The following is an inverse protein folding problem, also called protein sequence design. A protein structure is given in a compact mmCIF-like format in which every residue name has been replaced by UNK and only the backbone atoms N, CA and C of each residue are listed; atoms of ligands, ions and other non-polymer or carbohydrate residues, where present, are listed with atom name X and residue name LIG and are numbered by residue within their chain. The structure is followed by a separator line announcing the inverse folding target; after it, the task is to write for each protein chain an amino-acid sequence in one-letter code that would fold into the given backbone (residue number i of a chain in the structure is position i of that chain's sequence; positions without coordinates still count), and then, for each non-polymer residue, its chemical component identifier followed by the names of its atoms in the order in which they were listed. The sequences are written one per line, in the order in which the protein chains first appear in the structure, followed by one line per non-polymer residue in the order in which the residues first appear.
data_IF_468970220848
#
_entry.id   IF_468970220848
#
_cell.length_a   1.000
_cell.length_b   1.000
_cell.length_c   1.000
_cell.angle_alpha   90.00
_cell.angle_beta   90.00
_cell.angle_gamma   90.00
#
_symmetry.space_group_name_H-M   'P 1'
#
loop_
_entity.id
_entity.type
_entity.pdbx_description
1 polymer ?
#
# COMPACT_ATOMS: atom_id res chain seq x y z
N UNK A 1 -6.26 -10.84 24.70
CA UNK A 1 -6.87 -12.13 24.00
C UNK A 1 -7.95 -11.69 22.48
N UNK A 2 -7.08 -12.29 21.74
CA UNK A 2 -7.75 -11.72 20.58
C UNK A 2 -9.30 -12.54 19.72
N UNK A 3 -10.30 -11.64 19.33
CA UNK A 3 -11.24 -11.92 19.16
C UNK A 3 -11.92 -11.66 17.92
N UNK A 4 -11.47 -10.71 17.48
CA UNK A 4 -12.06 -10.46 15.80
C UNK A 4 -11.16 -10.53 14.90
N UNK A 5 -11.32 -11.12 14.22
CA UNK A 5 -11.19 -11.83 12.88
C UNK A 5 -10.33 -10.16 12.09
N UNK A 6 -9.08 -10.59 11.13
CA UNK A 6 -8.88 -9.51 10.47
C UNK A 6 -10.13 -9.13 9.14
N UNK A 7 -10.39 -7.97 9.00
CA UNK A 7 -11.17 -7.66 8.06
C UNK A 7 -10.38 -7.81 6.34
N UNK A 8 -9.38 -8.54 6.00
CA UNK A 8 -8.56 -8.34 4.69
C UNK A 8 -8.06 -9.95 4.36
N UNK A 9 -7.50 -10.54 3.87
CA UNK A 9 -6.88 -11.48 3.18
C UNK A 9 -5.52 -10.88 3.43
N UNK A 10 -5.11 -9.93 2.92
CA UNK A 10 -3.77 -9.62 3.03
C UNK A 10 -3.96 -7.71 3.09
N UNK A 11 -3.06 -6.91 3.70
CA UNK A 11 -2.52 -5.82 3.07
C UNK A 11 -1.34 -5.20 1.96
N UNK A 12 -1.69 -4.80 1.10
CA UNK A 12 -0.63 -4.19 0.30
C UNK A 12 0.20 -3.12 0.95
N UNK A 13 1.05 -2.67 1.16
CA UNK A 13 1.35 -1.28 1.55
C UNK A 13 2.57 -0.74 0.95
N UNK A 14 2.34 0.38 0.43
CA UNK A 14 2.93 0.77 -0.68
C UNK A 14 3.90 2.27 0.30
N UNK A 15 5.04 2.32 0.46
CA UNK A 15 5.88 3.46 0.79
C UNK A 15 6.36 4.31 -0.01
N UNK A 16 6.00 5.68 0.22
CA UNK A 16 6.55 6.43 -0.78
C UNK A 16 7.23 7.22 0.11
N UNK A 17 8.17 8.15 -0.96
CA UNK A 17 8.75 9.56 -0.28
C UNK A 17 9.92 10.10 -1.24
N UNK A 18 9.18 11.44 -1.71
CA UNK A 18 10.23 11.80 -2.69
C UNK A 18 10.39 11.54 -4.29
N UNK A 19 9.46 10.60 -4.53
CA UNK A 19 8.97 9.71 -5.44
C UNK A 19 7.99 9.86 -7.06
N UNK A 20 7.94 11.00 -6.78
CA UNK A 20 6.91 12.07 -7.87
C UNK A 20 7.19 11.82 -9.27
N UNK A 21 8.33 10.92 -10.03
CA UNK A 21 8.73 10.51 -11.46
C UNK A 21 8.79 9.07 -11.01
N UNK A 22 8.28 8.61 -10.84
CA UNK A 22 7.98 6.67 -10.60
C UNK A 22 6.92 6.66 -9.81
N UNK A 23 5.88 6.90 -9.25
CA UNK A 23 4.94 7.22 -8.11
C UNK A 23 3.91 6.68 -8.43
N UNK A 24 3.33 7.30 -9.98
CA UNK A 24 1.95 6.91 -10.59
C UNK A 24 2.10 5.23 -11.16
N UNK A 25 3.23 5.23 -11.81
CA UNK A 25 3.45 3.57 -12.08
C UNK A 25 3.60 2.58 -10.91
N UNK A 26 4.39 2.78 -10.25
CA UNK A 26 4.37 2.09 -8.86
C UNK A 26 2.95 1.59 -8.33
N UNK A 27 2.22 2.82 -7.92
CA UNK A 27 0.75 3.12 -7.55
C UNK A 27 0.26 2.08 -8.22
N UNK A 28 -0.15 2.62 -10.20
CA UNK A 28 -0.84 1.56 -10.57
C UNK A 28 -0.89 0.04 -10.15
N UNK A 29 0.49 -0.32 -10.35
CA UNK A 29 0.65 -1.78 -10.15
C UNK A 29 0.05 -2.23 -9.04
N UNK A 30 0.14 -1.43 -7.72
CA UNK A 30 -0.05 -1.88 -6.83
C UNK A 30 -1.86 -1.75 -7.25
N UNK A 31 -2.44 -0.83 -7.04
CA UNK A 31 -3.98 -1.17 -7.13
C UNK A 31 -4.84 -2.38 -8.53
N UNK A 32 -3.49 -2.31 -9.40
CA UNK A 32 -3.62 -3.48 -10.44
C UNK A 32 -3.64 -5.12 -10.25
N UNK A 33 -3.37 -5.24 -8.60
CA UNK A 33 -3.36 -6.34 -8.45
C UNK A 33 -4.85 -7.14 -9.19
N UNK A 34 -4.10 -8.63 -9.31
CA UNK A 34 -5.59 -9.37 -9.65
C UNK A 34 -5.36 -10.32 -8.40
N UNK A 35 -6.02 -10.13 -7.81
CA UNK A 35 -6.20 -11.74 -6.82
C UNK A 35 -7.92 -11.23 -5.88
N UNK A 36 -8.13 -11.71 -4.67
CA UNK A 36 -9.50 -11.38 -4.17
C UNK A 36 -9.24 -9.72 -3.51
N UNK A 37 -10.31 -9.67 -3.25
CA UNK A 37 -10.21 -7.73 -2.98
C UNK A 37 -9.26 -7.87 -1.48
N UNK A 38 -8.70 -7.37 -1.64
CA UNK A 38 -7.42 -6.98 -0.28
C UNK A 38 -7.40 -5.41 0.12
N UNK A 39 -6.80 -5.20 1.11
CA UNK A 39 -6.37 -3.68 1.54
C UNK A 39 -5.34 -3.17 1.13
N UNK A 40 -5.18 -2.13 0.10
CA UNK A 40 -4.10 -1.63 -0.49
C UNK A 40 -3.99 0.26 0.41
N UNK A 41 -2.48 0.38 1.03
CA UNK A 41 -2.43 1.49 1.97
C UNK A 41 -1.06 2.19 1.22
N UNK A 42 -2.02 3.49 0.43
CA UNK A 42 -0.63 4.26 -0.06
C UNK A 42 0.02 5.32 0.80
N UNK A 43 1.13 5.07 1.65
CA UNK A 43 1.47 5.59 2.61
C UNK A 43 2.36 6.77 2.02
N UNK A 44 2.30 7.87 2.69
CA UNK A 44 3.69 8.79 2.14
C UNK A 44 4.39 9.12 3.25
N UNK A 45 5.97 9.43 3.32
CA UNK A 45 6.23 9.65 4.49
C UNK A 45 6.49 11.26 4.47
N UNK A 46 5.99 11.85 4.36
CA UNK A 46 6.34 13.31 4.15
C UNK A 46 7.26 13.94 3.24
N UNK A 47 6.29 13.54 2.22
CA UNK A 47 7.23 14.17 0.38
C UNK A 47 7.35 15.64 0.70
N UNK A 48 8.48 15.95 0.03
CA UNK A 48 8.43 17.41 0.17
C UNK A 48 7.85 18.22 -1.73
N UNK A 49 7.39 16.71 -2.38
CA UNK A 49 7.54 17.54 -3.93
C UNK A 49 5.74 16.56 -3.85
N UNK A 50 5.51 16.67 -5.09
CA UNK A 50 4.15 16.21 -5.30
C UNK A 50 3.46 14.90 -5.07
N UNK A 51 4.29 13.73 -4.84
CA UNK A 51 4.11 12.67 -4.79
C UNK A 51 2.71 12.11 -3.83
N UNK A 52 2.50 12.88 -2.71
CA UNK A 52 1.86 12.46 -1.70
C UNK A 52 0.34 13.00 -2.38
N UNK A 53 0.51 14.20 -3.23
CA UNK A 53 -1.06 14.90 -4.22
C UNK A 53 -1.53 13.54 -5.38
N UNK A 54 0.08 12.83 -6.02
CA UNK A 54 -0.27 12.14 -7.31
C UNK A 54 -1.41 10.70 -6.12
N UNK A 55 -0.85 10.42 -5.51
CA UNK A 55 -1.64 9.17 -4.79
C UNK A 55 -3.30 9.49 -4.38
N UNK A 56 -2.86 10.59 -3.75
CA UNK A 56 -4.47 11.19 -3.62
C UNK A 56 -5.48 11.06 -4.89
N UNK A 57 -4.84 11.34 -6.21
CA UNK A 57 -5.63 12.10 -7.46
C UNK A 57 -6.11 10.23 -8.11
N UNK A 58 -4.50 9.35 -7.65
CA UNK A 58 -5.18 7.86 -7.94
C UNK A 58 -5.95 6.90 -7.28
N UNK A 59 -6.14 7.24 -6.19
CA UNK A 59 -7.33 6.76 -5.24
C UNK A 59 -8.56 7.46 -5.30
N UNK A 60 -8.74 8.69 -5.69
CA UNK A 60 -9.85 8.81 -6.14
C UNK A 60 -10.65 8.72 -7.48
N UNK A 61 -9.32 8.40 -7.93
CA UNK A 61 -10.05 8.06 -10.01
C UNK A 61 -10.51 6.09 -9.85
N UNK A 62 -10.15 5.71 -8.33
CA UNK A 62 -10.02 3.92 -8.18
C UNK A 62 -11.41 3.93 -8.25
N UNK A 63 -12.06 2.73 -9.06
CA UNK A 63 -13.20 1.92 -8.96
C UNK A 63 -13.00 0.75 -8.71
N UNK A 64 -11.98 -0.04 -8.60
CA UNK A 64 -11.78 -1.63 -8.71
C UNK A 64 -12.36 -2.35 -7.01
N UNK A 65 -11.92 -3.36 -6.59
CA UNK A 65 -12.32 -4.00 -6.36
C UNK A 65 -11.75 -4.42 -4.52
N UNK A 66 -10.55 -3.29 -4.36
CA UNK A 66 -9.52 -3.56 -3.04
C UNK A 66 -10.22 -2.34 -2.53
N UNK A 67 -9.82 -2.33 -1.11
CA UNK A 67 -10.70 -1.24 -0.50
C UNK A 67 -8.74 -0.04 -0.19
N UNK A 68 -8.77 0.76 -0.76
CA UNK A 68 -7.95 1.39 -1.17
C UNK A 68 -8.09 3.36 0.03
N UNK A 69 -7.05 2.94 0.70
CA UNK A 69 -6.62 4.34 1.26
C UNK A 69 -5.34 4.86 0.98
N UNK A 70 -5.30 6.17 1.27
CA UNK A 70 -4.37 7.05 1.16
C UNK A 70 -3.85 7.87 2.84
N UNK A 71 -2.69 7.81 3.23
CA UNK A 71 -2.10 8.46 4.34
C UNK A 71 -0.62 8.82 4.17
N UNK A 72 -0.10 10.16 4.91
CA UNK A 72 0.46 10.72 5.27
C UNK A 72 1.39 10.67 6.46
N UNK A 73 2.52 10.88 6.68
CA UNK A 73 2.92 10.56 7.56
C UNK A 73 3.21 12.56 8.13
N UNK A 74 2.89 13.25 9.28
CA UNK A 74 3.14 14.75 9.35
C UNK A 74 4.80 15.01 9.43
N UNK A 75 5.34 13.94 9.84
CA UNK A 75 6.91 14.17 10.15
C UNK A 75 7.91 12.96 8.79
N UNK A 76 8.85 13.31 8.11
CA UNK A 76 9.69 12.32 7.99
C UNK A 76 9.72 11.13 8.92
N UNK A 77 9.48 10.02 8.63
CA UNK A 77 10.17 9.19 9.67
C UNK A 77 11.41 8.30 9.48
N UNK A 78 11.30 8.32 8.57
CA UNK A 78 12.30 7.18 7.95
C UNK A 78 11.37 5.92 7.63
N UNK A 79 12.58 4.50 6.81
CA UNK A 79 11.88 3.29 6.37
C UNK A 79 11.23 2.81 7.76
N UNK A 80 12.27 2.35 8.72
CA UNK A 80 12.50 1.30 9.84
C UNK A 80 10.74 1.65 10.36
N UNK A 81 10.93 3.07 10.88
CA UNK A 81 9.47 3.75 11.28
C UNK A 81 7.94 3.89 10.78
N UNK A 82 8.39 3.71 9.12
CA UNK A 82 7.28 3.66 8.54
C UNK A 82 6.91 2.52 8.49
N UNK A 83 7.51 1.79 8.39
CA UNK A 83 7.72 -0.26 8.43
C UNK A 83 6.71 -0.69 9.49
N UNK A 84 7.28 0.29 10.56
CA UNK A 84 6.57 -0.01 12.23
C UNK A 84 5.22 0.39 11.48
N UNK A 85 4.95 1.48 11.48
CA UNK A 85 3.36 1.70 10.80
C UNK A 85 2.57 1.18 10.20
N UNK A 86 3.23 0.77 8.97
CA UNK A 86 2.45 -0.23 8.35
C UNK A 86 2.15 -1.81 9.37
N UNK A 87 2.75 -1.92 9.68
CA UNK A 87 2.21 -3.35 10.89
C UNK A 87 1.18 -2.93 11.99
N UNK A 88 1.52 -1.90 12.36
CA UNK A 88 0.14 -0.93 13.09
C UNK A 88 -1.04 -0.74 12.55
N UNK A 89 -0.73 0.12 11.07
CA UNK A 89 -1.95 0.20 10.66
C UNK A 89 -3.12 -1.12 9.53
N UNK A 90 -2.18 -1.96 9.22
CA UNK A 90 -2.57 -2.79 8.11
C UNK A 90 -4.26 -3.48 9.36
N UNK A 91 -4.80 -4.13 8.59
CA UNK A 91 -5.90 -4.61 8.63
C UNK A 91 -6.00 -6.22 8.10
N UNK A 92 -5.17 -6.57 7.91
CA UNK A 92 -4.92 -8.37 8.06
C UNK A 92 -3.46 -8.63 8.75
N UNK A 93 -3.53 -9.86 8.62
CA UNK A 93 -2.14 -10.66 9.53
C UNK A 93 -1.14 -10.81 8.56
N UNK A 94 -1.27 -10.52 7.13
CA UNK A 94 -0.19 -10.31 6.01
C UNK A 94 0.20 -9.05 5.54
N UNK A 95 1.42 -8.67 5.45
CA UNK A 95 1.76 -7.48 5.38
C UNK A 95 2.35 -7.57 3.71
N UNK A 96 2.14 -7.30 2.46
CA UNK A 96 3.13 -7.30 1.52
C UNK A 96 3.35 -5.44 1.23
N UNK A 97 4.80 -5.53 1.31
CA UNK A 97 5.14 -4.24 0.88
C UNK A 97 5.80 -3.63 -0.17
N UNK A 98 5.48 -2.74 -0.99
CA UNK A 98 5.66 -2.00 -2.23
C UNK A 98 6.24 -0.94 -1.73
N UNK A 99 6.95 -0.44 -2.85
CA UNK A 99 7.90 0.90 -3.03
C UNK A 99 7.73 1.75 -3.92
N UNK A 100 7.69 3.33 -3.72
CA UNK A 100 7.31 3.90 -4.94
C UNK A 100 7.67 3.89 -5.96
N UNK A 101 8.94 3.13 -5.93
CA UNK A 101 9.71 4.04 -7.32
C UNK A 101 9.93 1.82 -7.89
N UNK A 102 9.01 1.12 -7.61
CA UNK A 102 9.07 0.00 -7.73
C UNK A 102 7.64 -1.07 -8.43
N UNK A 103 7.87 -1.74 -9.40
CA UNK A 103 6.76 -2.01 -9.72
C UNK A 103 6.14 -3.55 -9.16
N UNK A 104 4.90 -3.60 -9.22
CA UNK A 104 4.42 -5.08 -8.62
C UNK A 104 3.74 -5.76 -9.83
N UNK A 105 4.01 -6.95 -9.73
CA UNK A 105 3.55 -7.77 -11.05
C UNK A 105 2.29 -8.04 -10.79
N UNK A 106 1.38 -8.06 -11.78
CA UNK A 106 0.08 -8.32 -11.14
C UNK A 106 -0.39 -9.52 -10.65
N UNK A 107 0.68 -10.13 -10.97
CA UNK A 107 -0.36 -11.57 -10.14
C UNK A 107 0.76 -11.57 -8.41
N UNK A 108 1.46 -10.83 -7.98
CA UNK A 108 2.14 -10.68 -6.80
C UNK A 108 1.85 -11.20 -5.64
N UNK A 109 0.36 -10.60 -5.05
CA UNK A 109 -0.36 -11.01 -3.78
C UNK A 109 -0.75 -12.14 -4.13
N UNK A 110 -1.54 -12.35 -5.36
CA UNK A 110 -2.05 -14.13 -5.38
C UNK A 110 -1.00 -15.21 -5.00
N UNK A 111 -0.02 -14.67 -5.75
CA UNK A 111 1.13 -15.78 -5.23
C UNK A 111 1.29 -15.72 -4.04
N UNK A 112 1.85 -14.63 -3.23
CA UNK A 112 2.21 -14.15 -2.12
C UNK A 112 0.80 -15.77 -1.17
N UNK A 113 -0.32 -15.17 -1.59
CA UNK A 113 -1.44 -15.49 -0.58
C UNK A 113 -1.80 -16.63 -0.76
N UNK A 114 -1.37 -17.96 -1.95
CA UNK A 114 -1.38 -19.07 -1.76
C UNK A 114 -0.13 -19.82 -1.13
N UNK A 115 0.74 -19.18 -0.98
CA UNK A 115 2.04 -19.72 -0.15
C UNK A 115 1.80 -19.14 0.86
N UNK A 116 0.74 -18.15 1.68
CA UNK A 116 0.61 -17.96 2.93
C UNK A 116 -0.55 -19.38 3.66
N UNK A 117 -1.07 -19.21 2.40
CA UNK A 117 -2.14 -20.46 2.95
C UNK A 117 -2.09 -21.89 2.88
#
# INVERSE_FOLDING_TARGET
MRTQAKAFPATLFLFAYNQANTIVEAAMSCLGQVCEPIEIVLSDDCSTDNTFDQLCQLADKYEGLHTVSVRRNETNLGIARHYNQAVACAQSDLIIVAAGDDLSEPHRVQSVLQAWR
#
